data_IF_614059413202
#
_entry.id   IF_614059413202
#
_cell.length_a   1.000
_cell.length_b   1.000
_cell.length_c   1.000
_cell.angle_alpha   90.00
_cell.angle_beta   90.00
_cell.angle_gamma   90.00
#
_symmetry.space_group_name_H-M   'P 1'
#
loop_
_entity.id
_entity.type
_entity.pdbx_description
1 polymer ?
#
# COMPACT_ATOMS: atom_id res chain seq x y z
N UNK A 1 3.59 -15.83 35.61
CA UNK A 1 4.90 -14.96 35.43
C UNK A 1 5.03 -13.49 36.11
N UNK A 2 6.33 -13.46 36.12
CA UNK A 2 7.15 -12.47 37.40
C UNK A 2 5.90 -10.41 36.93
N UNK A 3 5.56 -10.17 37.69
CA UNK A 3 4.94 -9.27 37.54
C UNK A 3 5.57 -8.11 36.57
N UNK A 4 7.27 -8.20 36.73
CA UNK A 4 8.13 -7.34 35.63
C UNK A 4 7.76 -7.84 34.50
N UNK A 5 7.77 -8.79 34.13
CA UNK A 5 7.63 -9.38 32.65
C UNK A 5 6.28 -8.72 32.15
N UNK A 6 5.34 -8.52 32.78
CA UNK A 6 3.73 -8.43 32.47
C UNK A 6 4.11 -6.54 32.60
N UNK A 7 4.92 -6.17 33.03
CA UNK A 7 5.40 -4.44 32.72
C UNK A 7 6.11 -3.91 32.03
N UNK A 8 6.68 -4.97 31.19
CA UNK A 8 7.77 -5.34 30.21
C UNK A 8 6.81 -5.21 29.23
N UNK A 9 6.21 -5.54 28.93
CA UNK A 9 5.16 -6.23 27.84
C UNK A 9 4.13 -4.98 27.74
N UNK A 10 3.45 -4.87 29.09
CA UNK A 10 2.48 -3.78 28.57
C UNK A 10 3.47 -2.60 28.14
N UNK A 11 4.49 -2.29 28.80
CA UNK A 11 5.44 -0.73 27.46
C UNK A 11 5.73 -1.10 26.56
N UNK A 12 5.90 -2.43 25.90
CA UNK A 12 6.20 -2.45 24.56
C UNK A 12 4.69 -2.30 24.02
N UNK A 13 3.71 -2.64 24.18
CA UNK A 13 2.25 -2.34 23.39
C UNK A 13 2.11 -0.81 23.30
N UNK A 14 2.37 -0.11 24.52
CA UNK A 14 2.04 1.59 24.48
C UNK A 14 2.80 1.99 23.00
N UNK A 15 4.47 1.86 22.72
CA UNK A 15 4.75 2.36 22.26
C UNK A 15 4.66 1.76 20.78
N UNK A 16 3.73 1.09 19.98
CA UNK A 16 3.20 0.36 18.83
C UNK A 16 2.83 1.47 18.10
N UNK A 17 2.24 2.84 18.64
CA UNK A 17 0.49 3.54 17.83
C UNK A 17 1.46 4.99 17.52
N UNK A 18 2.71 4.47 17.64
CA UNK A 18 3.50 5.97 17.11
C UNK A 18 4.26 6.39 14.99
N UNK A 19 3.62 5.77 14.65
CA UNK A 19 3.51 5.78 13.13
C UNK A 19 3.30 6.74 12.76
N UNK A 20 4.07 7.95 12.14
CA UNK A 20 3.63 9.30 10.60
C UNK A 20 3.84 8.45 9.86
N UNK A 21 2.83 8.00 8.74
CA UNK A 21 2.93 7.65 7.31
C UNK A 21 2.92 8.84 6.68
N UNK A 22 3.70 9.00 5.62
CA UNK A 22 4.14 10.28 4.55
C UNK A 22 2.60 9.92 3.68
N UNK A 23 1.85 11.55 3.48
CA UNK A 23 0.83 11.22 3.35
C UNK A 23 1.15 10.62 1.89
N UNK A 24 0.36 9.81 1.22
CA UNK A 24 0.54 9.00 0.45
C UNK A 24 0.27 10.26 -1.25
N UNK A 25 1.68 9.93 -1.69
CA UNK A 25 0.97 11.14 -3.25
C UNK A 25 -0.10 10.32 -3.91
N UNK A 26 -1.29 11.38 -4.19
CA UNK A 26 -2.19 10.56 -4.44
C UNK A 26 -2.00 9.91 -6.26
N UNK A 27 -2.17 8.71 -5.90
CA UNK A 27 -1.80 7.72 -7.10
C UNK A 27 -3.47 7.43 -8.01
N UNK A 28 -4.17 8.72 -7.65
CA UNK A 28 -5.28 8.17 -8.58
C UNK A 28 -5.02 8.36 -10.02
N UNK A 29 -4.16 9.37 -10.86
CA UNK A 29 -3.31 8.49 -12.00
C UNK A 29 -2.97 7.30 -12.22
N UNK A 30 -2.96 6.38 -11.25
CA UNK A 30 -2.58 5.10 -11.48
C UNK A 30 -4.18 4.29 -12.03
N UNK A 31 -5.21 5.15 -11.56
CA UNK A 31 -6.22 4.61 -12.13
C UNK A 31 -6.85 4.14 -13.20
N UNK A 32 -5.96 5.26 -14.05
CA UNK A 32 -6.03 5.38 -15.81
C UNK A 32 -5.07 4.33 -15.98
N UNK A 33 -4.13 3.49 -15.44
CA UNK A 33 -3.43 2.17 -15.58
C UNK A 33 -3.67 1.29 -15.25
N UNK A 34 -5.20 1.07 -15.27
CA UNK A 34 -5.68 -0.65 -15.08
C UNK A 34 -5.36 -0.87 -13.85
N UNK A 35 -5.59 0.10 -12.75
CA UNK A 35 -5.54 -0.60 -11.14
C UNK A 35 -6.86 -0.29 -10.21
N UNK A 36 -8.09 -0.72 -10.56
CA UNK A 36 -9.15 -0.86 -10.17
C UNK A 36 -9.46 -0.43 -9.05
N UNK A 37 -8.34 -1.09 -8.12
CA UNK A 37 -8.98 -1.68 -6.58
C UNK A 37 -8.37 0.43 -5.79
N UNK A 38 -7.83 1.26 -6.71
CA UNK A 38 -7.43 2.53 -6.80
C UNK A 38 -8.60 3.20 -6.33
N UNK A 39 -9.55 2.79 -7.29
CA UNK A 39 -10.88 3.56 -7.27
C UNK A 39 -12.31 2.96 -6.47
N UNK A 40 -11.86 1.82 -6.00
CA UNK A 40 -13.06 1.35 -5.37
C UNK A 40 -12.35 -0.28 -4.46
N UNK A 41 -12.54 -0.62 -3.47
CA UNK A 41 -11.95 -1.49 -2.91
C UNK A 41 -12.02 -2.91 -3.41
N UNK A 42 -13.79 -3.27 -3.63
CA UNK A 42 -14.61 -4.12 -4.15
C UNK A 42 -13.85 -4.59 -5.97
N UNK A 43 -13.35 -3.50 -6.15
CA UNK A 43 -12.69 -3.80 -7.51
C UNK A 43 -11.40 -4.94 -7.10
N UNK A 44 -10.62 -5.22 -6.25
CA UNK A 44 -10.12 -6.28 -5.85
C UNK A 44 -9.95 -7.42 -6.40
N UNK A 45 -9.15 -8.33 -7.29
CA UNK A 45 -9.90 -9.56 -8.45
C UNK A 45 -10.79 -9.06 -9.50
N UNK A 46 -11.34 -7.59 -9.69
CA UNK A 46 -12.03 -7.85 -11.22
C UNK A 46 -11.19 -7.79 -12.42
N UNK A 47 -9.58 -7.76 -12.06
CA UNK A 47 -8.96 -8.39 -13.59
C UNK A 47 -8.95 -9.76 -13.54
N UNK A 48 -9.29 -10.08 -15.06
CA UNK A 48 -8.91 -11.02 -15.76
C UNK A 48 -7.57 -12.31 -15.71
N UNK A 49 -6.73 -11.59 -15.16
CA UNK A 49 -5.30 -12.59 -15.23
C UNK A 49 -4.22 -11.49 -14.05
N UNK A 50 -3.06 -12.61 -13.44
CA UNK A 50 -2.13 -11.71 -12.50
C UNK A 50 -1.61 -10.83 -13.27
N UNK A 51 -1.40 -9.78 -12.79
CA UNK A 51 -0.57 -8.60 -13.22
C UNK A 51 0.58 -8.17 -11.93
N UNK A 52 1.67 -7.81 -12.91
CA UNK A 52 2.92 -7.10 -12.62
C UNK A 52 2.83 -5.77 -12.68
N UNK A 53 3.00 -4.85 -11.56
CA UNK A 53 3.05 -3.42 -12.12
C UNK A 53 4.09 -2.82 -11.58
N UNK A 54 4.91 -2.13 -12.27
CA UNK A 54 6.22 -1.23 -12.42
C UNK A 54 5.80 -0.06 -12.33
N UNK A 55 5.54 1.06 -11.53
CA UNK A 55 5.12 2.22 -11.43
C UNK A 55 6.38 3.65 -11.17
N UNK A 56 6.70 4.40 -11.88
CA UNK A 56 7.99 5.34 -11.45
C UNK A 56 7.41 6.90 -11.89
N UNK A 57 7.09 7.82 -10.87
CA UNK A 57 6.98 8.87 -10.82
C UNK A 57 7.86 9.72 -11.03
N UNK A 58 8.08 11.07 -11.04
CA UNK A 58 9.14 12.19 -11.22
C UNK A 58 7.63 13.38 -11.15
N UNK A 59 7.62 14.28 -9.98
CA UNK A 59 7.30 15.36 -9.82
C UNK A 59 8.12 16.67 -10.08
N UNK A 60 7.54 17.64 -10.06
CA UNK A 60 8.41 19.24 -10.45
C UNK A 60 9.78 19.09 -11.55
N UNK A 61 9.37 18.45 -12.89
CA UNK A 61 10.51 18.24 -13.70
C UNK A 61 11.97 19.88 -13.60
N UNK A 62 12.96 19.53 -13.56
CA UNK A 62 13.51 20.83 -13.89
C UNK A 62 14.05 20.92 -11.92
N UNK A 63 13.08 20.93 -10.85
CA UNK A 63 13.97 21.19 -9.17
C UNK A 63 15.05 19.90 -8.84
N UNK A 64 15.91 20.53 -8.36
CA UNK A 64 16.62 19.52 -7.40
C UNK A 64 15.75 18.76 -6.16
N UNK A 65 16.33 17.66 -6.27
CA UNK A 65 15.29 16.92 -4.83
C UNK A 65 13.89 17.27 -5.18
N UNK A 66 13.35 17.21 -6.26
CA UNK A 66 11.76 16.95 -6.22
C UNK A 66 11.54 15.73 -6.05
N UNK A 67 10.23 15.70 -5.20
CA UNK A 67 9.31 14.09 -5.09
C UNK A 67 9.64 13.25 -6.01
N UNK A 68 9.95 11.62 -6.14
CA UNK A 68 9.73 10.70 -6.46
C UNK A 68 9.41 9.43 -6.27
N UNK A 69 8.36 8.91 -6.92
CA UNK A 69 7.86 7.59 -6.23
C UNK A 69 8.02 6.55 -7.06
N UNK A 70 8.59 5.43 -6.49
CA UNK A 70 9.11 4.10 -7.35
C UNK A 70 8.15 3.12 -6.61
N UNK A 71 7.18 2.38 -7.28
CA UNK A 71 6.51 1.44 -6.62
C UNK A 71 6.77 -0.02 -7.45
N UNK A 72 6.25 -1.21 -7.05
CA UNK A 72 5.93 -2.14 -7.31
C UNK A 72 4.94 -2.79 -6.62
N UNK A 73 4.57 -3.64 -7.52
CA UNK A 73 3.01 -4.41 -6.88
C UNK A 73 2.95 -5.80 -7.63
N UNK A 74 2.64 -6.55 -7.24
CA UNK A 74 1.35 -8.03 -7.64
C UNK A 74 0.34 -8.26 -7.07
N UNK A 75 -1.08 -8.65 -8.30
CA UNK A 75 -2.10 -8.62 -8.00
C UNK A 75 -2.25 -9.45 -8.70
N UNK A 76 -3.46 -10.43 -8.06
CA UNK A 76 -3.64 -11.88 -9.07
C UNK A 76 -4.98 -12.29 -7.97
N UNK A 77 -5.90 -13.09 -8.33
CA UNK A 77 -7.15 -14.19 -8.00
C UNK A 77 -5.95 -15.26 -7.44
N UNK A 78 -6.52 -15.80 -6.09
CA UNK A 78 -6.48 -17.25 -5.97
C UNK A 78 -7.60 -18.17 -6.48
N UNK A 79 -7.33 -18.84 -6.88
CA UNK A 79 -8.57 -19.99 -7.15
C UNK A 79 -9.50 -19.30 -8.53
N UNK A 80 -10.67 -20.21 -9.00
CA UNK A 80 -11.44 -20.00 -10.18
C UNK A 80 -12.59 -19.55 -9.59
N UNK A 81 -13.02 -19.09 -8.44
CA UNK A 81 -14.14 -18.94 -7.51
C UNK A 81 -14.62 -17.23 -8.14
N UNK A 82 -15.90 -17.17 -7.83
CA UNK A 82 -16.40 -15.73 -8.47
C UNK A 82 -16.14 -15.31 -7.55
N UNK A 83 -15.62 -13.99 -7.70
CA UNK A 83 -15.62 -12.65 -6.24
C UNK A 83 -16.82 -12.51 -5.73
N UNK A 84 -17.33 -13.04 -4.38
CA UNK A 84 -18.56 -12.54 -3.86
C UNK A 84 -19.12 -10.91 -3.82
#
# INVERSE_FOLDING_TARGET
>A
MRLRNILMIVIGVVFTNTTISQEGLPIYTDYLTDNYYLIHPSMAGVANCAKVRLTARQQWFGHEDAPKLLTMSINGRIGDTPSA
#
